data_IF_232630610768
#
_entry.id   IF_232630610768
#
_cell.length_a   1.000
_cell.length_b   1.000
_cell.length_c   1.000
_cell.angle_alpha   90.00
_cell.angle_beta   90.00
_cell.angle_gamma   90.00
#
_symmetry.space_group_name_H-M   'P 1'
#
loop_
_entity.id
_entity.type
_entity.pdbx_description
1 polymer ?
#
# COMPACT_ATOMS: atom_id res chain seq x y z
N UNK A 1 -17.33 -2.73 -10.94
CA UNK A 1 -16.08 -2.52 -11.10
C UNK A 1 -15.12 -3.54 -12.42
N UNK A 2 -15.00 -3.18 -13.17
CA UNK A 2 -14.54 -4.49 -13.70
C UNK A 2 -12.33 -4.66 -13.21
N UNK A 3 -11.80 -5.88 -13.47
CA UNK A 3 -11.05 -6.05 -13.78
C UNK A 3 -9.59 -5.16 -14.03
N UNK A 4 -10.01 -4.59 -15.50
CA UNK A 4 -9.22 -3.56 -15.95
C UNK A 4 -9.47 -2.47 -14.98
N UNK A 5 -10.68 -1.90 -14.90
CA UNK A 5 -10.22 -0.83 -13.71
C UNK A 5 -9.61 -0.43 -12.33
N UNK A 6 -10.00 -2.00 -11.98
CA UNK A 6 -9.22 -2.68 -10.59
C UNK A 6 -7.49 -2.63 -10.99
N UNK A 7 -7.12 -3.28 -12.00
CA UNK A 7 -5.51 -3.28 -12.09
C UNK A 7 -4.61 -1.73 -12.48
N UNK A 8 -5.52 -1.06 -13.17
CA UNK A 8 -5.41 0.37 -13.73
C UNK A 8 -5.15 1.23 -12.56
N UNK A 9 -6.26 1.56 -11.51
CA UNK A 9 -5.98 1.81 -10.22
C UNK A 9 -5.07 1.55 -9.04
N UNK A 10 -4.88 -0.19 -9.64
CA UNK A 10 -3.82 -0.67 -8.31
C UNK A 10 -2.25 0.38 -9.05
N UNK A 11 -2.35 0.11 -10.70
CA UNK A 11 -0.78 0.77 -10.64
C UNK A 11 -0.76 2.34 -9.62
N UNK A 12 -1.73 3.21 -9.95
CA UNK A 12 -1.92 4.65 -9.78
C UNK A 12 -1.48 4.88 -7.94
N UNK A 13 -2.17 3.95 -7.39
CA UNK A 13 -2.06 3.43 -5.83
C UNK A 13 -0.32 2.78 -5.55
N UNK A 14 -0.27 2.27 -6.19
CA UNK A 14 1.23 1.53 -6.08
C UNK A 14 2.77 2.49 -6.25
N UNK A 15 2.64 3.81 -7.35
CA UNK A 15 2.98 4.65 -7.55
C UNK A 15 2.84 5.40 -6.36
N UNK A 16 1.98 5.88 -5.72
CA UNK A 16 1.58 6.63 -4.48
C UNK A 16 2.00 5.77 -3.31
N UNK A 17 2.40 4.86 -2.59
CA UNK A 17 2.65 4.26 -1.90
C UNK A 17 4.50 4.12 -2.24
N UNK A 18 4.54 4.02 -3.66
CA UNK A 18 6.26 4.16 -3.71
C UNK A 18 6.68 5.31 -3.07
N UNK A 19 5.97 6.56 -4.17
CA UNK A 19 6.79 7.86 -3.05
C UNK A 19 6.89 7.52 -1.36
N UNK A 20 5.55 7.25 -1.03
CA UNK A 20 5.30 7.56 0.55
C UNK A 20 6.33 6.91 1.03
N UNK A 21 6.81 5.77 0.47
CA UNK A 21 8.12 4.84 1.29
C UNK A 21 9.31 5.48 0.67
N UNK A 22 9.75 5.70 -0.49
CA UNK A 22 10.86 7.14 -0.73
C UNK A 22 11.22 8.18 0.32
N UNK A 23 9.88 9.09 0.33
CA UNK A 23 10.02 9.94 1.26
C UNK A 23 10.36 9.27 2.56
N UNK A 24 9.60 8.14 3.09
CA UNK A 24 9.86 7.83 4.42
C UNK A 24 11.30 7.15 4.59
N UNK A 25 12.14 6.73 3.48
CA UNK A 25 13.06 5.91 3.93
C UNK A 25 14.08 7.29 3.48
N UNK A 26 14.02 8.40 2.78
CA UNK A 26 14.93 9.65 2.30
C UNK A 26 14.89 10.76 4.01
N UNK A 27 13.30 10.46 4.21
CA UNK A 27 13.54 11.93 5.36
C UNK A 27 14.11 11.11 6.77
N UNK A 28 14.73 9.50 6.77
CA UNK A 28 14.80 8.97 8.21
C UNK A 28 14.01 8.94 9.08
N UNK A 29 12.32 8.13 8.03
CA UNK A 29 11.37 7.82 9.01
C UNK A 29 10.62 8.92 9.45
N UNK A 30 10.34 10.21 9.57
CA UNK A 30 9.41 11.13 9.30
C UNK A 30 8.57 11.20 8.66
N UNK A 31 7.46 10.63 9.28
CA UNK A 31 6.18 11.22 8.65
C UNK A 31 5.85 12.75 8.32
N UNK A 32 5.60 12.74 6.57
CA UNK A 32 5.06 14.42 5.95
C UNK A 32 3.81 14.43 6.12
N UNK A 33 3.59 15.62 5.60
CA UNK A 33 1.92 15.98 5.41
C UNK A 33 1.40 15.28 4.35
N UNK A 34 1.96 14.75 3.82
CA UNK A 34 1.38 13.70 2.26
C UNK A 34 1.31 12.01 3.16
N UNK A 35 1.48 11.89 4.18
CA UNK A 35 1.44 10.66 4.80
C UNK A 35 0.57 10.57 5.50
N UNK A 36 -0.42 11.34 6.01
CA UNK A 36 -1.93 11.35 5.51
C UNK A 36 -2.73 10.79 5.16
N UNK A 37 -2.91 11.53 3.81
CA UNK A 37 -3.50 11.68 2.70
C UNK A 37 -3.18 10.30 1.84
N UNK A 38 -2.04 9.97 2.22
CA UNK A 38 -2.10 8.52 1.25
C UNK A 38 -2.14 7.53 2.23
N UNK A 39 -2.22 7.16 3.38
CA UNK A 39 -2.57 6.63 4.60
C UNK A 39 -4.15 6.57 4.52
N UNK A 40 -4.69 7.50 4.09
CA UNK A 40 -6.36 7.47 4.31
C UNK A 40 -6.46 7.00 2.93
N UNK A 41 -5.81 6.75 1.56
CA UNK A 41 -5.69 6.45 0.51
C UNK A 41 -5.52 5.10 0.49
N UNK A 42 -4.97 4.29 1.05
CA UNK A 42 -4.31 2.97 1.01
C UNK A 42 -5.07 2.47 1.89
N UNK A 43 -5.89 2.92 3.00
CA UNK A 43 -7.05 2.64 3.92
C UNK A 43 -8.61 2.06 3.01
N UNK A 44 -8.80 3.72 1.86
CA UNK A 44 -10.04 3.00 0.77
C UNK A 44 -9.59 1.87 0.10
N UNK A 45 -8.27 1.59 -0.43
CA UNK A 45 -7.81 1.14 -1.33
C UNK A 45 -8.05 -0.69 -0.74
N UNK A 46 -7.46 -0.58 0.98
CA UNK A 46 -7.85 -1.86 1.28
C UNK A 46 -9.07 -2.59 1.22
N UNK A 47 -10.55 -1.53 1.25
CA UNK A 47 -11.52 -1.41 1.32
C UNK A 47 -11.89 -2.36 0.05
N UNK A 48 -11.68 -1.31 -0.92
CA UNK A 48 -11.59 -2.20 -2.24
C UNK A 48 -11.18 -3.18 -2.81
N UNK A 49 -9.94 -3.69 -2.15
CA UNK A 49 -9.52 -5.04 -1.96
C UNK A 49 -10.48 -6.06 -1.52
N UNK A 50 -10.58 -5.79 -0.67
CA UNK A 50 -11.77 -6.54 0.47
C UNK A 50 -12.60 -7.00 -0.72
N UNK A 51 -13.25 -5.91 -1.11
CA UNK A 51 -14.63 -5.84 -2.31
C UNK A 51 -14.24 -7.09 -3.48
N UNK A 52 -13.64 -6.71 -3.85
CA UNK A 52 -12.62 -7.29 -5.29
C UNK A 52 -12.57 -8.82 -5.37
N UNK A 53 -11.87 -9.36 -4.32
CA UNK A 53 -11.45 -10.81 -3.78
C UNK A 53 -13.48 -11.22 -3.39
N UNK A 54 -14.00 -10.27 -3.39
CA UNK A 54 -15.64 -11.26 -3.89
C UNK A 54 -16.16 -11.30 -5.05
N UNK A 55 -16.10 -9.99 -5.42
CA UNK A 55 -16.56 -9.76 -6.12
C UNK A 55 -16.68 -9.49 -7.83
N UNK A 56 -15.37 -9.60 -7.88
CA UNK A 56 -14.41 -9.16 -9.46
C UNK A 56 -14.09 -10.62 -9.51
N UNK A 57 -14.50 -11.18 -10.74
CA UNK A 57 -13.68 -12.74 -11.80
C UNK A 57 -12.48 -11.94 -12.38
N UNK A 58 -11.60 -12.13 -11.45
CA UNK A 58 -10.22 -11.59 -12.04
C UNK A 58 -9.56 -13.15 -12.99
N UNK A 59 -8.80 -12.51 -14.36
CA UNK A 59 -8.68 -13.41 -15.53
C UNK A 59 -7.20 -14.13 -14.50
N UNK A 60 -6.96 -15.03 -14.97
CA UNK A 60 -5.36 -16.08 -14.22
C UNK A 60 -4.92 -15.70 -12.91
N UNK A 61 -3.72 -14.85 -12.91
CA UNK A 61 -3.07 -14.65 -11.34
C UNK A 61 -3.32 -13.68 -10.86
N UNK A 62 -4.40 -12.57 -11.70
CA UNK A 62 -4.01 -11.22 -11.17
C UNK A 62 -5.11 -11.07 -9.74
N UNK A 63 -6.03 -11.88 -9.11
CA UNK A 63 -6.14 -11.66 -7.99
C UNK A 63 -5.44 -11.88 -6.65
N UNK A 64 -4.12 -12.44 -7.26
CA UNK A 64 -3.09 -12.09 -6.24
C UNK A 64 -3.11 -10.36 -5.70
N UNK A 65 -2.81 -9.64 -6.79
CA UNK A 65 -3.20 -7.80 -6.38
C UNK A 65 -3.56 -7.88 -5.04
N UNK A 66 -5.15 -8.05 -5.28
CA UNK A 66 -5.84 -7.82 -4.26
C UNK A 66 -5.41 -8.50 -2.77
N UNK A 67 -4.95 -9.56 -3.14
CA UNK A 67 -4.78 -10.09 -1.86
C UNK A 67 -3.21 -10.00 -1.42
N UNK A 68 -2.43 -9.90 -1.96
CA UNK A 68 -1.30 -9.20 -1.51
C UNK A 68 -1.28 -7.84 -1.08
N UNK A 69 -2.51 -6.87 -0.96
CA UNK A 69 -2.15 -5.91 -0.83
C UNK A 69 -2.82 -5.98 0.60
N UNK A 70 -4.11 -6.98 0.63
CA UNK A 70 -4.76 -7.17 2.06
C UNK A 70 -4.14 -7.84 2.86
N UNK A 71 -2.68 -8.64 2.73
CA UNK A 71 -1.78 -9.26 3.44
C UNK A 71 -0.89 -8.13 4.32
N UNK A 72 -0.32 -7.50 2.94
CA UNK A 72 0.20 -6.52 3.33
C UNK A 72 -0.17 -5.83 4.28
N UNK A 73 -1.20 -5.10 4.63
CA UNK A 73 -1.76 -4.64 5.40
C UNK A 73 -2.02 -4.85 6.44
N UNK A 74 -2.26 -6.21 7.03
CA UNK A 74 -2.47 -6.97 7.99
C UNK A 74 -1.00 -6.81 8.66
N UNK A 75 -0.07 -7.17 8.12
CA UNK A 75 1.35 -7.87 8.68
C UNK A 75 1.48 -5.97 9.03
N UNK A 76 1.83 -4.96 8.40
CA UNK A 76 2.11 -3.62 8.21
C UNK A 76 1.33 -3.07 9.64
N UNK A 77 -0.02 -3.41 9.94
CA UNK A 77 -0.85 -2.66 10.85
C UNK A 77 0.02 -3.77 12.19
N UNK A 78 0.25 -4.49 12.01
CA UNK A 78 0.63 -5.62 13.38
C UNK A 78 1.87 -5.44 13.67
N UNK A 79 2.60 -4.69 12.69
CA UNK A 79 4.27 -4.05 13.13
C UNK A 79 3.68 -2.84 13.62
N UNK A 80 3.06 -1.90 13.23
CA UNK A 80 3.00 -0.59 13.47
C UNK A 80 2.11 -0.69 15.08
N UNK A 81 1.43 -1.58 15.13
CA UNK A 81 0.90 -1.75 16.61
C UNK A 81 1.71 -1.58 17.42
N UNK A 82 2.75 -2.31 17.62
CA UNK A 82 3.87 -3.15 18.22
C UNK A 82 4.92 -1.40 18.79
N UNK A 83 4.78 -0.65 17.62
CA UNK A 83 5.62 0.40 17.27
C UNK A 83 5.16 1.26 17.78
N UNK A 84 3.45 1.83 18.47
CA UNK A 84 2.26 2.66 18.71
C UNK A 84 2.16 2.00 20.29
N UNK A 85 2.47 1.32 20.86
CA UNK A 85 1.89 0.63 22.18
C UNK A 85 1.70 1.88 23.08
N UNK A 86 3.14 2.55 23.13
CA UNK A 86 3.08 3.18 24.39
C UNK A 86 2.90 5.12 23.92
N UNK A 87 2.51 4.83 23.03
CA UNK A 87 2.19 6.38 22.18
C UNK A 87 0.22 6.99 22.71
N UNK A 88 0.23 7.27 24.15
CA UNK A 88 -0.74 8.03 24.56
C UNK A 88 -1.85 8.80 24.23
N UNK A 89 -0.96 9.90 23.00
CA UNK A 89 -1.13 11.18 22.32
C UNK A 89 -0.91 11.74 20.97
N UNK A 90 -2.09 11.96 20.10
CA UNK A 90 -1.97 12.38 18.91
C UNK A 90 -0.77 13.19 18.72
N UNK A 91 -0.51 14.21 19.33
CA UNK A 91 0.79 14.86 19.60
C UNK A 91 1.90 14.58 19.18
N UNK A 92 1.97 12.80 20.09
CA UNK A 92 3.05 12.16 20.42
C UNK A 92 3.31 11.59 19.10
N UNK A 93 2.49 11.24 18.58
CA UNK A 93 2.58 10.78 16.75
C UNK A 93 3.04 11.26 15.96
N UNK A 94 3.06 12.99 16.13
CA UNK A 94 3.91 13.53 14.86
C UNK A 94 4.78 13.20 15.40
N UNK A 95 5.68 12.92 16.24
CA UNK A 95 7.11 12.99 16.48
C UNK A 95 7.81 11.12 16.45
N UNK A 96 6.38 10.60 16.13
CA UNK A 96 6.68 9.25 15.26
C UNK A 96 7.74 9.07 14.33
N UNK A 97 8.74 8.62 14.74
CA UNK A 97 9.99 7.96 13.91
C UNK A 97 10.05 6.67 13.16
N UNK A 98 9.64 6.08 12.27
CA UNK A 98 9.57 4.95 11.62
C UNK A 98 10.97 4.29 11.61
N UNK A 99 11.01 3.22 11.98
CA UNK A 99 12.45 2.40 12.31
C UNK A 99 12.76 2.32 10.53
N UNK A 100 13.68 2.05 10.31
CA UNK A 100 14.78 1.97 8.50
C UNK A 100 14.24 0.82 8.53
N UNK A 101 13.83 -0.24 8.98
CA UNK A 101 14.17 -1.58 8.85
C UNK A 101 12.28 -1.81 8.11
N UNK A 102 10.97 -1.11 8.74
CA UNK A 102 10.09 -1.01 8.17
C UNK A 102 10.29 -0.21 6.92
N UNK A 103 10.93 1.01 6.80
CA UNK A 103 10.77 1.58 5.92
C UNK A 103 11.43 0.73 4.60
N UNK A 104 12.38 -0.11 4.76
CA UNK A 104 12.56 -0.89 3.61
C UNK A 104 11.80 -1.68 3.51
N UNK A 105 11.24 -2.25 4.49
CA UNK A 105 9.80 -3.31 4.16
C UNK A 105 8.43 -2.60 3.05
N UNK A 106 8.13 -1.29 3.64
CA UNK A 106 6.92 -0.60 2.87
C UNK A 106 7.52 -0.50 1.33
N UNK A 107 9.06 0.05 1.15
CA UNK A 107 9.69 0.46 -0.28
C UNK A 107 9.91 -0.84 -1.00
N UNK A 108 9.89 -1.91 -0.45
CA UNK A 108 10.06 -3.47 -0.70
C UNK A 108 8.56 -3.71 -1.70
N UNK A 109 7.63 -3.72 -0.36
CA UNK A 109 6.70 -3.98 -1.11
C UNK A 109 6.03 -3.01 -2.39
N UNK A 110 5.89 -1.73 -1.99
CA UNK A 110 5.69 -0.74 -3.22
C UNK A 110 6.17 -1.11 -4.55
N UNK A 111 7.32 -0.75 -4.31
CA UNK A 111 8.45 -1.69 -5.77
C UNK A 111 7.74 -2.97 -6.03
N UNK A 112 7.34 -4.18 -5.40
CA UNK A 112 6.98 -4.85 -5.80
C UNK A 112 5.69 -4.82 -6.78
N UNK A 113 4.68 -4.35 -5.94
CA UNK A 113 2.96 -3.94 -6.31
C UNK A 113 3.20 -3.22 -7.30
N UNK A 114 4.39 -2.11 -7.97
CA UNK A 114 4.35 -1.25 -8.85
C UNK A 114 4.18 -1.95 -10.03
N UNK A 115 5.71 -3.11 -9.72
CA UNK A 115 6.09 -3.69 -11.01
C UNK A 115 5.14 -5.31 -11.18
N UNK A 116 4.18 -5.66 -10.12
CA UNK A 116 3.27 -6.36 -10.32
C UNK A 116 2.41 -5.81 -11.47
N UNK A 117 1.86 -4.83 -10.63
CA UNK A 117 0.49 -4.13 -11.29
C UNK A 117 0.88 -3.73 -12.42
N UNK A 118 1.65 -3.09 -13.09
CA UNK A 118 2.18 -2.63 -14.28
C UNK A 118 2.47 -3.57 -15.35
N UNK A 119 2.95 -4.98 -14.76
CA UNK A 119 2.69 -5.78 -15.28
C UNK A 119 1.29 -6.45 -16.34
N UNK A 120 0.50 -6.77 -15.13
CA UNK A 120 -0.45 -6.54 -14.98
C UNK A 120 -1.52 -6.32 -16.32
N UNK A 121 -0.84 -4.46 -15.84
CA UNK A 121 -1.90 -3.72 -16.62
C UNK A 121 -1.34 -3.71 -18.21
N UNK A 122 -0.38 -4.03 -18.38
CA UNK A 122 0.46 -4.23 -19.77
C UNK A 122 -0.24 -5.26 -20.24
N UNK A 123 -0.55 -6.35 -19.90
CA UNK A 123 -1.29 -7.95 -20.10
C UNK A 123 -2.58 -7.27 -20.85
N UNK A 124 -3.20 -6.66 -20.00
CA UNK A 124 -4.99 -6.19 -20.39
C UNK A 124 -5.01 -4.80 -21.49
N UNK A 125 -3.67 -4.16 -21.60
CA UNK A 125 -3.65 -3.06 -22.22
C UNK A 125 -3.88 -3.50 -23.82
N UNK A 126 -2.63 -4.69 -23.98
CA UNK A 126 -2.39 -5.56 -25.38
C UNK A 126 -3.60 -6.14 -25.77
N UNK A 127 -4.82 -6.28 -25.21
CA UNK A 127 -5.94 -7.13 -25.92
C UNK A 127 -6.97 -6.34 -25.53
#
# INVERSE_FOLDING_TARGET
>A
MTAHTFITLSVIIAILQLVESLNLYSNRGKLTGLAMTISTLEFIWLLVCVYALFSISFPDWTIFLPAAFVSYIIVATWHSRHLTKDIEDIESAKELIIPKNLAMIALGFSTSHLVVSGFAWLQYAGT
#
